data_IF_159919068336
#
_entry.id   IF_159919068336
#
_cell.length_a   1.000
_cell.length_b   1.000
_cell.length_c   1.000
_cell.angle_alpha   90.00
_cell.angle_beta   90.00
_cell.angle_gamma   90.00
#
_symmetry.space_group_name_H-M   'P 1'
#
loop_
_entity.id
_entity.type
_entity.pdbx_description
1 polymer ?
#
# COMPACT_ATOMS: atom_id res chain seq x y z
N UNK A 1 1.69 -0.32 -39.90
CA UNK A 1 1.45 -1.39 -39.06
C UNK A 1 2.56 -2.32 -39.43
N UNK A 2 3.45 -1.92 -38.70
CA UNK A 2 4.59 -2.56 -38.44
C UNK A 2 4.80 -4.27 -38.40
N UNK A 3 5.45 -4.76 -39.67
CA UNK A 3 5.42 -6.04 -39.41
C UNK A 3 6.59 -6.76 -38.43
N UNK A 4 6.66 -6.50 -37.46
CA UNK A 4 7.26 -6.88 -36.04
C UNK A 4 7.05 -8.72 -36.57
N UNK A 5 8.52 -9.47 -37.26
CA UNK A 5 8.81 -10.42 -37.38
C UNK A 5 8.24 -11.55 -36.22
N UNK A 6 7.06 -12.29 -35.74
CA UNK A 6 7.30 -13.05 -34.94
C UNK A 6 8.63 -13.72 -34.51
N UNK A 7 8.55 -14.24 -33.21
CA UNK A 7 9.51 -15.06 -32.63
C UNK A 7 9.36 -16.04 -32.99
N UNK A 8 10.75 -17.01 -33.48
CA UNK A 8 10.58 -17.98 -33.61
C UNK A 8 10.92 -19.39 -32.60
N UNK A 9 10.62 -20.19 -32.79
CA UNK A 9 10.69 -21.50 -32.23
C UNK A 9 11.91 -21.68 -31.25
N UNK A 10 13.14 -21.08 -32.24
CA UNK A 10 13.97 -21.13 -31.46
C UNK A 10 14.93 -20.25 -30.45
N UNK A 11 13.85 -18.89 -30.84
CA UNK A 11 14.19 -18.15 -29.99
C UNK A 11 13.60 -17.84 -28.39
N UNK A 12 12.27 -18.59 -28.66
CA UNK A 12 11.64 -19.40 -27.63
C UNK A 12 12.31 -20.06 -26.44
N UNK A 13 13.00 -21.21 -27.17
CA UNK A 13 13.85 -22.51 -26.46
C UNK A 13 15.13 -21.65 -25.54
N UNK A 14 15.64 -20.66 -26.77
CA UNK A 14 17.14 -19.67 -26.39
C UNK A 14 16.07 -19.30 -24.74
N UNK A 15 14.61 -18.44 -24.57
CA UNK A 15 14.61 -17.93 -23.66
C UNK A 15 14.58 -18.75 -22.25
N UNK A 16 13.62 -19.96 -22.57
CA UNK A 16 13.42 -21.03 -21.78
C UNK A 16 15.18 -21.38 -21.20
N UNK A 17 15.87 -21.66 -21.88
CA UNK A 17 17.37 -21.91 -21.35
C UNK A 17 18.20 -21.18 -20.87
N UNK A 18 17.81 -19.43 -21.03
CA UNK A 18 18.46 -18.21 -20.24
C UNK A 18 17.75 -18.72 -18.85
N UNK A 19 16.13 -18.89 -18.52
CA UNK A 19 15.59 -18.89 -17.22
C UNK A 19 16.07 -19.91 -16.57
N UNK A 20 16.60 -21.26 -17.20
CA UNK A 20 17.21 -22.14 -16.26
C UNK A 20 18.64 -21.97 -15.50
N UNK A 21 19.21 -21.19 -16.34
CA UNK A 21 20.47 -20.94 -16.39
C UNK A 21 20.18 -19.74 -15.14
N UNK A 22 19.87 -18.67 -15.28
CA UNK A 22 19.30 -17.70 -14.29
C UNK A 22 18.97 -18.00 -12.58
N UNK A 23 17.89 -19.88 -12.70
CA UNK A 23 17.55 -20.25 -11.84
C UNK A 23 18.83 -20.81 -11.33
N UNK A 24 19.94 -21.33 -11.48
CA UNK A 24 20.79 -22.02 -11.57
C UNK A 24 21.50 -20.62 -11.05
N UNK A 25 22.36 -20.03 -11.05
CA UNK A 25 22.48 -18.99 -10.65
C UNK A 25 22.13 -18.12 -9.44
N UNK A 26 20.52 -18.38 -9.31
CA UNK A 26 20.31 -17.91 -8.17
C UNK A 26 19.70 -18.61 -7.16
N UNK A 27 19.86 -20.00 -7.03
CA UNK A 27 20.32 -21.27 -6.52
C UNK A 27 21.69 -20.68 -5.52
N UNK A 28 22.98 -20.97 -6.64
CA UNK A 28 23.93 -20.47 -6.23
C UNK A 28 24.63 -19.11 -5.71
N UNK A 29 23.56 -18.35 -5.51
CA UNK A 29 24.07 -17.00 -4.89
C UNK A 29 23.71 -17.37 -3.13
N UNK A 30 22.03 -17.76 -3.66
CA UNK A 30 21.39 -17.91 -2.23
C UNK A 30 22.12 -19.19 -1.29
N UNK A 31 23.17 -20.18 -2.18
CA UNK A 31 23.64 -21.10 -1.27
C UNK A 31 25.01 -20.81 -0.93
N UNK A 32 25.55 -19.33 -1.17
CA UNK A 32 26.53 -18.83 -0.54
C UNK A 32 26.81 -17.61 -0.02
N UNK A 33 25.84 -16.99 0.09
CA UNK A 33 25.11 -16.18 0.93
C UNK A 33 26.09 -15.85 2.18
N UNK A 34 26.47 -14.49 2.64
CA UNK A 34 27.00 -14.28 3.96
C UNK A 34 26.22 -13.57 4.91
N UNK A 35 24.98 -12.88 4.37
CA UNK A 35 23.89 -12.46 5.62
C UNK A 35 22.90 -12.71 5.08
N UNK A 36 21.40 -12.10 6.02
CA UNK A 36 20.46 -12.01 5.01
C UNK A 36 19.86 -10.76 3.98
N UNK A 37 20.39 -10.39 4.01
CA UNK A 37 20.28 -9.10 2.86
C UNK A 37 21.81 -9.17 1.85
N UNK A 38 21.91 -10.21 1.25
CA UNK A 38 23.21 -10.45 0.06
C UNK A 38 22.91 -9.22 -0.96
N UNK A 39 23.48 -8.77 -1.46
CA UNK A 39 23.42 -7.83 -2.57
C UNK A 39 23.54 -9.10 -3.61
N UNK A 40 24.66 -10.08 -3.41
CA UNK A 40 24.80 -11.21 -5.05
C UNK A 40 22.80 -11.90 -5.03
N UNK A 41 22.53 -11.95 -3.75
CA UNK A 41 20.93 -12.86 -4.21
C UNK A 41 20.06 -11.82 -4.80
N UNK A 42 20.31 -10.77 -3.80
CA UNK A 42 19.42 -10.23 -5.03
C UNK A 42 19.57 -9.42 -6.16
N UNK A 43 21.09 -9.02 -6.89
CA UNK A 43 21.24 -9.19 -8.08
C UNK A 43 20.68 -10.31 -8.97
N UNK A 44 21.08 -11.66 -8.14
CA UNK A 44 20.62 -12.90 -8.85
C UNK A 44 18.98 -13.00 -9.28
N UNK A 45 18.49 -12.52 -8.34
CA UNK A 45 16.86 -12.82 -8.72
C UNK A 45 16.31 -11.62 -9.17
N UNK A 46 16.91 -10.44 -9.63
CA UNK A 46 16.15 -9.51 -10.80
C UNK A 46 16.69 -9.95 -11.90
N UNK A 47 18.04 -10.74 -12.42
CA UNK A 47 18.38 -11.55 -13.67
C UNK A 47 17.17 -12.93 -13.32
N UNK A 48 16.70 -13.86 -12.41
CA UNK A 48 15.80 -14.25 -12.95
C UNK A 48 14.91 -13.81 -13.41
N UNK A 49 14.21 -12.85 -13.09
CA UNK A 49 12.82 -12.21 -13.02
C UNK A 49 12.91 -11.54 -14.53
N UNK A 50 14.33 -10.68 -14.85
CA UNK A 50 14.03 -10.30 -16.66
C UNK A 50 14.41 -11.65 -17.31
N UNK A 51 14.27 -12.54 -17.07
CA UNK A 51 14.61 -14.00 -17.60
C UNK A 51 13.55 -14.51 -18.30
N UNK A 52 12.88 -14.63 -16.75
CA UNK A 52 10.97 -14.90 -16.79
C UNK A 52 10.36 -13.97 -17.58
N UNK A 53 10.66 -12.97 -17.73
CA UNK A 53 9.84 -11.83 -18.14
C UNK A 53 9.54 -12.04 -20.17
N UNK A 54 10.95 -11.76 -20.28
CA UNK A 54 11.75 -12.45 -21.61
C UNK A 54 11.13 -13.95 -21.92
N UNK A 55 11.10 -14.87 -21.18
CA UNK A 55 10.57 -15.98 -21.75
C UNK A 55 8.47 -16.03 -21.96
N UNK A 56 8.09 -15.64 -21.24
CA UNK A 56 7.37 -15.22 -21.34
C UNK A 56 6.67 -14.60 -22.26
N UNK A 57 7.03 -12.76 -22.59
CA UNK A 57 6.69 -11.96 -23.92
C UNK A 57 7.27 -13.52 -25.09
N UNK A 58 7.99 -14.35 -25.46
CA UNK A 58 8.13 -15.09 -26.38
C UNK A 58 7.63 -15.87 -26.24
N UNK A 59 6.89 -16.52 -25.35
CA UNK A 59 5.76 -17.63 -24.94
C UNK A 59 4.75 -16.97 -26.22
N UNK A 60 4.14 -15.83 -25.38
CA UNK A 60 2.80 -15.61 -26.01
C UNK A 60 3.24 -15.00 -26.89
N UNK A 61 3.55 -14.30 -27.59
CA UNK A 61 3.70 -13.64 -29.12
C UNK A 61 4.22 -14.79 -30.19
N UNK A 62 4.45 -15.77 -29.64
CA UNK A 62 4.69 -16.99 -30.92
C UNK A 62 3.78 -17.94 -30.46
N UNK A 63 3.07 -18.21 -29.06
CA UNK A 63 2.21 -19.38 -29.30
C UNK A 63 0.92 -19.01 -28.49
N UNK A 64 0.41 -17.82 -28.24
CA UNK A 64 -0.11 -16.97 -27.27
C UNK A 64 -0.76 -17.95 -25.90
N UNK A 65 0.29 -18.61 -25.47
CA UNK A 65 0.30 -18.66 -24.04
C UNK A 65 1.09 -18.46 -22.93
N UNK A 66 0.56 -18.21 -21.96
CA UNK A 66 1.46 -17.46 -20.64
C UNK A 66 1.77 -18.58 -19.43
N UNK A 67 2.37 -18.63 -18.70
CA UNK A 67 2.96 -19.34 -17.46
C UNK A 67 2.38 -18.87 -16.51
N UNK A 68 2.18 -19.34 -15.61
CA UNK A 68 1.62 -19.62 -14.16
C UNK A 68 1.96 -19.09 -13.40
N UNK A 69 3.33 -18.41 -13.45
CA UNK A 69 4.23 -17.78 -12.49
C UNK A 69 3.83 -16.72 -12.46
N UNK A 70 3.91 -15.42 -11.68
CA UNK A 70 3.54 -14.44 -11.73
C UNK A 70 5.29 -14.19 -10.92
N UNK A 71 5.75 -12.41 -11.65
CA UNK A 71 6.60 -12.34 -11.39
C UNK A 71 5.97 -10.92 -10.20
N UNK A 72 7.07 -10.25 -8.67
CA UNK A 72 6.27 -9.31 -8.09
C UNK A 72 6.22 -7.97 -8.80
N UNK A 73 5.47 -7.62 -9.49
CA UNK A 73 5.33 -6.49 -10.45
C UNK A 73 6.58 -5.39 -10.02
N UNK A 74 7.55 -4.78 -10.54
CA UNK A 74 8.62 -3.82 -10.98
C UNK A 74 7.40 -2.36 -11.23
N UNK A 75 6.47 -2.25 -11.62
CA UNK A 75 5.53 -1.26 -11.31
C UNK A 75 4.49 -0.83 -9.92
N UNK A 76 4.62 -2.22 -9.25
CA UNK A 76 3.96 -1.79 -7.83
C UNK A 76 5.17 -1.77 -6.77
N UNK A 77 6.15 -2.62 -7.12
CA UNK A 77 7.43 -2.72 -6.03
C UNK A 77 8.30 -0.78 -6.01
N UNK A 78 8.58 -0.53 -4.95
CA UNK A 78 8.41 0.55 -4.81
C UNK A 78 10.28 0.39 -5.14
N UNK A 79 11.32 1.62 -5.32
CA UNK A 79 12.39 1.30 -5.72
C UNK A 79 13.28 0.84 -4.56
N UNK A 80 14.56 0.23 -4.74
CA UNK A 80 15.06 -0.25 -3.71
C UNK A 80 15.76 1.03 -2.89
N UNK A 81 15.53 0.83 -1.25
CA UNK A 81 16.10 1.72 0.11
C UNK A 81 17.40 2.26 -0.73
N UNK A 82 17.45 3.71 -0.55
CA UNK A 82 18.75 4.45 -0.71
C UNK A 82 18.96 5.22 0.69
N UNK A 83 18.18 4.96 1.80
CA UNK A 83 18.51 6.24 2.81
C UNK A 83 19.64 5.62 4.03
N UNK A 84 19.43 6.05 4.89
CA UNK A 84 20.66 5.82 6.02
C UNK A 84 20.58 4.43 6.53
N UNK A 85 21.52 3.55 7.16
CA UNK A 85 21.39 1.91 7.52
C UNK A 85 21.10 2.20 8.98
N UNK A 86 21.10 3.43 9.54
CA UNK A 86 20.58 3.44 10.75
C UNK A 86 19.52 5.07 11.08
N UNK A 87 18.57 4.91 10.74
CA UNK A 87 17.78 6.62 10.57
C UNK A 87 17.71 6.74 12.05
N UNK A 88 17.80 8.17 12.23
CA UNK A 88 17.35 9.01 13.31
C UNK A 88 16.06 9.57 13.22
N UNK A 89 15.79 9.63 12.21
CA UNK A 89 14.02 9.90 12.63
C UNK A 89 13.21 9.11 11.47
N UNK A 90 11.83 8.95 11.40
CA UNK A 90 11.30 8.12 10.44
C UNK A 90 9.88 9.26 10.41
N UNK A 91 8.88 9.04 9.37
CA UNK A 91 8.13 9.83 9.29
C UNK A 91 6.88 8.19 8.76
N UNK A 92 5.54 8.20 9.51
CA UNK A 92 4.67 7.03 9.53
C UNK A 92 3.49 7.77 8.37
N UNK A 93 2.72 7.04 7.32
CA UNK A 93 2.16 7.67 6.46
C UNK A 93 1.03 6.61 6.49
N UNK A 94 0.39 7.28 6.64
CA UNK A 94 -1.41 6.41 7.09
C UNK A 94 -2.02 6.67 5.89
N UNK A 95 -2.57 5.94 4.62
CA UNK A 95 -3.88 6.22 4.23
C UNK A 95 -4.69 5.25 4.48
N UNK A 96 -6.15 5.49 5.26
CA UNK A 96 -7.42 4.84 5.71
C UNK A 96 -8.66 5.27 4.77
N UNK A 97 -9.12 4.30 3.91
CA UNK A 97 -9.81 4.64 3.07
C UNK A 97 -11.21 4.16 3.88
N UNK A 98 -12.60 5.30 4.03
CA UNK A 98 -13.90 4.77 4.38
C UNK A 98 -14.86 4.83 3.42
N UNK A 99 -15.90 4.11 2.99
CA UNK A 99 -17.17 3.93 2.76
C UNK A 99 -18.14 4.67 3.63
N UNK A 100 -18.84 5.69 3.22
CA UNK A 100 -20.50 6.19 4.02
C UNK A 100 -21.28 5.32 3.69
N UNK A 101 -21.82 4.35 4.50
CA UNK A 101 -22.75 3.48 4.61
C UNK A 101 -24.08 3.59 5.22
N UNK A 102 -23.90 4.36 6.44
CA UNK A 102 -24.95 4.92 7.09
C UNK A 102 -24.87 6.34 6.98
N UNK A 103 -25.23 6.99 6.06
CA UNK A 103 -25.35 9.03 5.96
C UNK A 103 -26.03 9.47 7.28
N UNK A 104 -27.21 9.06 7.39
CA UNK A 104 -28.11 9.47 9.00
C UNK A 104 -27.49 8.83 10.06
N UNK A 105 -26.65 8.26 10.06
CA UNK A 105 -25.88 8.05 11.49
C UNK A 105 -24.70 8.80 11.85
N UNK A 106 -23.96 9.44 10.35
CA UNK A 106 -23.00 10.22 10.64
C UNK A 106 -23.33 11.96 10.72
N UNK A 107 -24.55 12.29 10.28
CA UNK A 107 -25.45 13.19 10.70
C UNK A 107 -25.83 13.25 11.74
N UNK A 108 -26.52 12.53 12.41
CA UNK A 108 -26.49 11.97 13.73
C UNK A 108 -25.52 12.15 14.96
N UNK A 109 -24.68 12.12 14.68
CA UNK A 109 -23.07 11.82 15.50
C UNK A 109 -23.15 13.26 15.12
N UNK A 110 -23.09 14.03 13.69
CA UNK A 110 -22.46 15.55 14.29
C UNK A 110 -23.21 16.48 14.63
N UNK A 111 -24.62 16.33 14.21
CA UNK A 111 -25.61 16.94 15.42
C UNK A 111 -25.52 16.61 16.65
N UNK A 112 -25.04 15.51 17.47
CA UNK A 112 -24.64 15.86 18.93
C UNK A 112 -23.29 16.64 19.15
N UNK A 113 -22.24 16.49 18.51
CA UNK A 113 -21.29 16.91 18.94
C UNK A 113 -21.14 18.69 18.70
N UNK A 114 -22.45 19.01 17.68
CA UNK A 114 -22.98 20.64 17.43
C UNK A 114 -23.58 20.97 18.79
N UNK A 115 -24.28 20.39 18.94
CA UNK A 115 -25.43 20.23 20.35
C UNK A 115 -24.68 20.29 21.75
N UNK A 116 -23.80 19.98 21.88
CA UNK A 116 -22.92 19.69 23.14
C UNK A 116 -22.09 21.36 23.07
N UNK A 117 -21.27 21.28 22.04
CA UNK A 117 -20.42 22.82 21.83
C UNK A 117 -21.29 24.07 21.78
N UNK A 118 -22.34 24.04 21.12
CA UNK A 118 -23.25 24.69 20.79
C UNK A 118 -24.60 25.26 22.06
N UNK A 119 -23.92 26.33 22.99
CA UNK A 119 -24.96 27.17 23.24
C UNK A 119 -26.00 27.92 22.23
N UNK A 120 -27.10 28.26 23.01
CA UNK A 120 -28.54 28.85 22.29
C UNK A 120 -27.91 29.80 21.05
N UNK A 121 -27.11 30.09 21.07
CA UNK A 121 -26.27 31.35 19.84
C UNK A 121 -26.15 29.99 18.20
N UNK A 122 -25.93 28.98 18.74
CA UNK A 122 -25.17 27.59 17.41
C UNK A 122 -26.39 27.60 16.75
N UNK A 123 -27.84 27.70 16.98
CA UNK A 123 -28.70 26.51 16.21
C UNK A 123 -29.14 26.49 14.76
N UNK A 124 -28.22 27.89 14.20
CA UNK A 124 -28.72 28.00 12.66
C UNK A 124 -27.46 27.66 11.92
N UNK A 125 -26.17 27.30 12.84
CA UNK A 125 -24.90 26.59 12.22
C UNK A 125 -24.87 25.15 12.62
N UNK A 126 -25.71 24.31 13.56
CA UNK A 126 -25.40 23.23 13.48
C UNK A 126 -26.79 22.65 12.83
N UNK A 127 -27.70 23.20 12.26
CA UNK A 127 -28.77 23.23 11.29
C UNK A 127 -28.16 22.98 10.10
N UNK A 128 -26.92 23.84 9.49
CA UNK A 128 -26.77 23.61 8.02
C UNK A 128 -25.48 22.81 8.34
N UNK A 129 -25.19 22.03 9.55
CA UNK A 129 -24.20 21.22 9.34
C UNK A 129 -24.86 19.39 9.82
N UNK A 130 -26.32 19.46 9.99
CA UNK A 130 -26.70 18.44 9.52
C UNK A 130 -27.51 18.19 8.55
N UNK A 131 -27.24 19.04 7.96
CA UNK A 131 -27.60 19.25 6.55
C UNK A 131 -27.15 18.37 5.18
N UNK A 132 -25.91 18.17 5.54
CA UNK A 132 -24.74 17.60 4.40
C UNK A 132 -23.76 16.79 4.92
N UNK A 133 -23.69 15.84 4.39
CA UNK A 133 -23.06 14.25 5.05
C UNK A 133 -21.41 15.07 4.60
N UNK A 134 -20.98 15.91 3.74
CA UNK A 134 -19.94 16.46 3.87
C UNK A 134 -19.19 17.57 5.02
N UNK A 135 -20.45 18.54 5.46
CA UNK A 135 -20.59 19.17 6.77
C UNK A 135 -20.14 18.33 7.94
N UNK A 136 -20.68 17.33 8.08
CA UNK A 136 -21.12 16.06 8.71
C UNK A 136 -19.62 15.77 9.21
N UNK A 137 -19.20 15.49 7.71
CA UNK A 137 -17.59 14.65 7.99
C UNK A 137 -16.43 15.96 8.50
N UNK A 138 -16.42 17.11 8.26
CA UNK A 138 -15.71 18.26 8.94
C UNK A 138 -16.11 18.29 10.36
N UNK A 139 -17.29 17.86 10.85
CA UNK A 139 -17.06 18.19 12.28
C UNK A 139 -16.68 16.60 13.10
N UNK A 140 -16.59 15.72 12.53
CA UNK A 140 -16.65 14.62 13.09
C UNK A 140 -15.18 14.95 12.64
N UNK A 141 -14.21 14.72 11.89
CA UNK A 141 -12.83 14.67 11.82
C UNK A 141 -12.30 16.08 12.38
N UNK A 142 -12.95 17.32 12.87
CA UNK A 142 -12.83 17.87 14.17
C UNK A 142 -12.53 17.90 15.33
N UNK A 143 -13.49 17.30 15.77
CA UNK A 143 -13.61 16.71 17.41
C UNK A 143 -12.76 15.74 17.17
N UNK A 144 -12.47 14.22 16.80
CA UNK A 144 -11.82 13.07 16.53
C UNK A 144 -10.49 13.21 16.11
N UNK A 145 -9.73 12.13 17.12
CA UNK A 145 -8.49 11.84 17.02
C UNK A 145 -8.86 11.19 15.60
N UNK A 146 -7.80 10.71 14.51
CA UNK A 146 -7.67 9.52 13.63
C UNK A 146 -8.03 8.39 13.93
N UNK A 147 -6.97 7.57 14.68
CA UNK A 147 -7.27 6.90 15.73
C UNK A 147 -8.56 6.28 16.26
N UNK A 148 -9.12 7.43 17.02
CA UNK A 148 -10.51 7.14 17.47
C UNK A 148 -11.55 7.10 16.44
N UNK A 149 -11.36 7.57 15.17
CA UNK A 149 -11.85 7.41 13.77
C UNK A 149 -11.85 6.05 13.73
N UNK A 150 -10.82 5.15 13.66
CA UNK A 150 -10.64 4.42 13.19
C UNK A 150 -10.94 3.27 14.04
N UNK A 151 -10.53 2.92 15.46
CA UNK A 151 -11.19 2.09 16.21
C UNK A 151 -12.83 2.27 16.55
N UNK A 152 -13.28 3.29 16.15
CA UNK A 152 -15.19 3.36 16.16
C UNK A 152 -15.65 3.97 15.05
N UNK A 153 -15.85 3.66 14.07
CA UNK A 153 -15.74 4.29 12.46
C UNK A 153 -17.67 3.19 12.07
N UNK A 154 -17.83 2.47 12.42
CA UNK A 154 -19.37 2.13 12.38
C UNK A 154 -20.31 2.81 13.07
N UNK A 155 -19.47 3.00 14.21
CA UNK A 155 -20.34 4.05 15.15
C UNK A 155 -20.48 5.72 14.80
N UNK A 156 -19.95 5.68 13.16
CA UNK A 156 -20.49 7.25 12.86
C UNK A 156 -20.76 6.90 11.25
N UNK A 157 -21.30 5.42 10.64
CA UNK A 157 -21.72 4.55 9.60
C UNK A 157 -20.96 4.97 9.01
N UNK A 158 -19.50 5.07 9.05
CA UNK A 158 -18.66 4.45 8.03
C UNK A 158 -17.89 2.89 8.00
N UNK A 159 -17.52 2.26 7.56
CA UNK A 159 -17.10 1.18 6.88
C UNK A 159 -15.38 1.27 6.63
N UNK A 160 -14.66 0.37 7.12
CA UNK A 160 -13.50 0.33 6.43
C UNK A 160 -13.33 0.30 5.17
N UNK A 161 -12.33 0.41 3.83
CA UNK A 161 -11.98 0.30 3.26
C UNK A 161 -10.42 -0.42 2.80
N UNK A 162 -9.64 -0.36 1.94
CA UNK A 162 -8.40 -0.38 1.83
C UNK A 162 -7.64 0.34 2.64
N UNK A 163 -6.44 -0.25 3.12
CA UNK A 163 -5.07 0.83 3.96
C UNK A 163 -3.76 0.44 3.67
N UNK A 164 -3.48 1.81 3.55
CA UNK A 164 -2.13 1.52 3.31
C UNK A 164 -0.96 2.16 4.48
N UNK A 165 0.04 1.77 4.97
CA UNK A 165 1.02 2.25 5.58
C UNK A 165 2.18 2.00 4.81
N UNK A 166 2.93 3.87 4.79
CA UNK A 166 4.35 3.71 4.41
C UNK A 166 4.84 4.01 5.67
N UNK A 167 6.53 3.70 5.74
CA UNK A 167 7.54 4.07 6.95
C UNK A 167 8.23 4.51 6.09
N UNK A 168 9.08 5.95 6.09
CA UNK A 168 9.87 6.26 5.23
C UNK A 168 11.10 7.14 6.26
N UNK A 169 12.25 6.49 5.61
CA UNK A 169 13.38 7.45 7.06
C UNK A 169 13.57 8.88 6.65
N UNK A 170 14.07 9.42 7.30
CA UNK A 170 14.55 11.12 7.31
C UNK A 170 16.14 10.74 7.37
N UNK A 171 16.92 11.41 6.54
CA UNK A 171 18.23 11.45 6.82
C UNK A 171 18.80 12.78 8.02
N UNK A 172 18.11 13.63 8.35
CA UNK A 172 18.39 14.34 9.63
C UNK A 172 17.55 14.11 10.12
N UNK A 173 17.81 14.66 11.32
CA UNK A 173 16.17 14.95 12.50
C UNK A 173 16.03 16.37 12.58
N UNK A 174 14.68 16.49 11.95
CA UNK A 174 14.08 17.93 11.57
C UNK A 174 14.13 19.03 12.44
N UNK A 175 13.89 20.22 12.22
CA UNK A 175 13.90 21.43 13.50
C UNK A 175 12.34 21.38 14.24
N UNK A 176 12.29 21.70 15.35
CA UNK A 176 10.75 21.65 15.56
C UNK A 176 9.87 22.70 14.48
N UNK A 177 8.68 22.04 14.17
CA UNK A 177 7.82 22.84 13.10
C UNK A 177 8.28 22.67 12.01
N UNK A 178 9.14 21.93 11.13
CA UNK A 178 9.37 21.48 10.16
C UNK A 178 8.32 19.94 9.37
N UNK A 179 8.18 19.67 10.24
CA UNK A 179 7.26 18.60 9.79
C UNK A 179 5.73 18.94 9.78
N UNK A 180 5.48 20.38 9.89
CA UNK A 180 4.15 20.78 9.73
C UNK A 180 4.19 21.29 8.29
N UNK A 181 5.35 21.54 7.63
CA UNK A 181 5.44 22.90 6.56
C UNK A 181 4.83 21.84 5.25
N UNK A 182 4.80 20.39 5.15
CA UNK A 182 4.32 19.50 3.91
C UNK A 182 3.74 18.32 3.93
N UNK A 183 3.24 18.23 5.07
CA UNK A 183 3.36 16.95 5.67
C UNK A 183 2.41 15.87 4.62
N UNK A 184 2.18 16.42 3.07
CA UNK A 184 1.42 15.15 2.26
C UNK A 184 2.42 15.39 1.00
N UNK A 185 3.23 15.86 0.76
CA UNK A 185 4.40 15.80 -0.15
C UNK A 185 4.58 14.34 -0.71
N UNK A 186 4.43 14.08 -1.67
CA UNK A 186 4.65 12.67 -1.93
C UNK A 186 6.06 12.15 -1.28
N UNK A 187 5.93 11.23 -0.85
CA UNK A 187 7.11 10.46 0.05
C UNK A 187 7.59 10.15 -0.99
N UNK A 188 9.12 10.19 -1.02
CA UNK A 188 10.38 9.96 -1.53
C UNK A 188 10.00 8.27 -1.47
N UNK A 189 10.00 7.81 -2.55
CA UNK A 189 9.73 6.33 -3.08
C UNK A 189 10.80 5.48 -2.82
N UNK A 190 12.22 6.21 -3.18
CA UNK A 190 13.83 5.54 -2.73
C UNK A 190 13.86 5.35 -0.85
N UNK A 191 13.15 6.36 -0.16
CA UNK A 191 13.39 6.40 1.50
C UNK A 191 12.18 5.34 1.98
N UNK A 192 11.49 4.74 1.57
CA UNK A 192 10.63 3.81 1.88
C UNK A 192 11.33 2.58 2.45
N UNK A 193 11.09 2.45 3.38
CA UNK A 193 11.79 1.52 4.83
C UNK A 193 10.69 0.41 4.39
N UNK A 194 9.79 0.51 4.65
CA UNK A 194 8.27 -0.49 4.58
C UNK A 194 7.29 0.03 4.17
N UNK A 195 6.35 -0.84 3.12
CA UNK A 195 4.79 -0.51 2.74
C UNK A 195 4.22 -1.83 3.16
N UNK A 196 3.16 -1.65 3.95
CA UNK A 196 2.23 -2.67 4.47
C UNK A 196 0.77 -2.39 3.67
N UNK A 197 0.38 -2.96 2.90
CA UNK A 197 -1.15 -2.92 2.62
C UNK A 197 -2.17 -3.95 3.11
N UNK A 198 -2.90 -3.35 3.63
CA UNK A 198 -4.23 -4.27 4.38
C UNK A 198 -5.50 -4.07 3.52
N UNK A 199 -6.05 -5.13 2.39
CA UNK A 199 -7.24 -5.22 1.68
C UNK A 199 -8.12 -5.38 2.87
N UNK A 200 -9.37 -4.83 2.97
CA UNK A 200 -10.63 -4.88 3.65
C UNK A 200 -11.21 -6.45 3.60
N UNK A 201 -11.63 -6.57 1.87
CA UNK A 201 -11.54 -8.11 2.04
C UNK A 201 -11.25 -9.25 2.43
N UNK A 202 -9.75 -9.34 2.81
CA UNK A 202 -8.89 -10.25 3.17
C UNK A 202 -8.70 -10.24 4.65
N UNK A 203 -8.78 -9.21 5.62
CA UNK A 203 -9.14 -8.99 6.50
C UNK A 203 -10.25 -9.33 7.47
N UNK A 204 -11.66 -9.18 6.59
CA UNK A 204 -12.73 -10.02 7.03
C UNK A 204 -12.65 -11.49 7.47
N UNK A 205 -11.94 -12.12 6.78
CA UNK A 205 -10.81 -13.69 6.24
C UNK A 205 -10.94 -13.88 7.60
N UNK A 206 -9.66 -13.17 8.12
CA UNK A 206 -8.50 -13.53 9.02
C UNK A 206 -9.19 -13.21 10.49
N UNK A 207 -10.34 -12.70 11.00
CA UNK A 207 -10.98 -12.01 12.37
C UNK A 207 -11.76 -13.56 12.71
N UNK A 208 -13.06 -13.81 11.67
CA UNK A 208 -14.09 -15.15 11.50
C UNK A 208 -12.65 -16.49 11.84
N UNK A 209 -11.32 -17.09 11.40
CA UNK A 209 -10.97 -17.96 11.56
C UNK A 209 -9.88 -17.70 13.04
N UNK A 210 -10.03 -16.40 13.57
CA UNK A 210 -9.79 -16.56 15.07
C UNK A 210 -10.42 -17.09 16.31
N UNK A 211 -11.86 -16.80 15.82
CA UNK A 211 -13.01 -17.08 16.65
C UNK A 211 -13.20 -18.43 16.56
N UNK A 212 -13.12 -19.38 15.81
CA UNK A 212 -13.40 -20.52 15.80
C UNK A 212 -12.22 -21.71 16.65
N UNK A 213 -11.28 -21.20 17.09
CA UNK A 213 -9.90 -21.54 17.80
C UNK A 213 -9.79 -21.43 19.40
N UNK A 214 -10.61 -20.40 20.03
CA UNK A 214 -11.29 -20.10 20.89
C UNK A 214 -12.32 -20.83 21.67
N UNK A 215 -12.89 -21.31 21.07
CA UNK A 215 -14.53 -22.27 21.23
C UNK A 215 -14.43 -23.92 21.66
#
# INVERSE_FOLDING_TARGET
MSDAAQPTAAEVRAAAEAVKAALDRHLEAVERRTGDDDPAVYEAFNALAAAAEAYDERLYDRYDEVTPFEIPGADDSLPPYTGPEEPHALSVLIRRDYAVVEPERLLAQAQRITDVEGGEEGAESAAMVGASTHAALGVLFGEYEPDEIASRHKEFGLEEGDSTLWVSAAEDLPEPGEWLHAPFEQADPERIVCRFDVSAVFDDELDDDLEEQEA
#
